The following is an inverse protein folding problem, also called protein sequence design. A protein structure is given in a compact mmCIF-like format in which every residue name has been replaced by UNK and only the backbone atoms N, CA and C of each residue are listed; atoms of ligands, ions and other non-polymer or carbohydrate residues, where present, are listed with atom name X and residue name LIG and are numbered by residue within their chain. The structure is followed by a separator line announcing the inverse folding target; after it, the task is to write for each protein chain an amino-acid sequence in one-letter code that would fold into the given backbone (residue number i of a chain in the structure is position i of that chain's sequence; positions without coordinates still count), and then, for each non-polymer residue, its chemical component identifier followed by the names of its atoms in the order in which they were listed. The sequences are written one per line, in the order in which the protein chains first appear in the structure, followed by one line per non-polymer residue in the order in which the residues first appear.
data_IF_295435393917
#
_entry.id   IF_295435393917
#
_cell.length_a   1.000
_cell.length_b   1.000
_cell.length_c   1.000
_cell.angle_alpha   90.00
_cell.angle_beta   90.00
_cell.angle_gamma   90.00
#
_symmetry.space_group_name_H-M   'P 1'
#
loop_
_entity.id
_entity.type
_entity.pdbx_description
1 polymer ?
#
# COMPACT_ATOMS: atom_id res chain seq x y z
N UNK A 1 6.29 4.31 -2.54
CA UNK A 1 5.91 4.30 -1.33
C UNK A 1 5.56 3.65 -0.35
N UNK A 2 4.86 2.71 -0.93
CA UNK A 2 3.81 1.85 0.06
C UNK A 2 4.96 0.81 0.62
N UNK A 3 5.39 0.27 -0.36
CA UNK A 3 6.94 -0.63 -0.07
C UNK A 3 7.81 -0.69 1.04
N UNK A 4 8.52 1.12 1.07
CA UNK A 4 9.38 1.43 2.27
C UNK A 4 8.63 1.80 3.17
N UNK A 5 6.91 2.12 2.95
CA UNK A 5 6.30 2.55 4.32
C UNK A 5 5.86 1.32 5.31
N UNK A 6 5.58 0.48 4.18
CA UNK A 6 5.23 -0.90 4.84
C UNK A 6 6.48 -1.57 5.55
N UNK A 7 8.11 -1.29 5.09
CA UNK A 7 9.25 -1.99 6.08
C UNK A 7 9.27 -1.38 7.51
N UNK A 8 8.52 -0.38 7.65
CA UNK A 8 8.55 0.07 9.62
C UNK A 8 8.25 -0.55 10.13
N UNK A 9 8.71 -0.42 11.31
CA UNK A 9 8.76 -1.68 12.69
C UNK A 9 7.24 -1.07 13.21
N UNK A 10 6.41 -0.27 12.95
CA UNK A 10 4.97 -0.31 13.42
C UNK A 10 3.81 -0.17 12.51
N UNK A 11 2.87 -0.16 12.95
CA UNK A 11 1.02 -0.05 12.11
C UNK A 11 1.03 1.32 11.37
N UNK A 12 1.94 2.34 11.12
CA UNK A 12 1.75 3.36 10.35
C UNK A 12 2.45 3.03 8.86
N UNK A 13 1.27 2.77 8.07
CA UNK A 13 1.62 2.23 6.89
C UNK A 13 1.39 4.06 5.98
N UNK A 14 1.06 4.98 6.50
CA UNK A 14 1.31 6.37 5.89
C UNK A 14 2.21 6.93 5.90
N UNK A 15 3.31 6.77 6.42
CA UNK A 15 4.72 7.26 6.58
C UNK A 15 5.99 6.03 6.37
N UNK A 16 7.07 6.80 5.47
CA UNK A 16 8.31 6.68 5.09
C UNK A 16 9.00 7.07 6.48
N UNK A 17 9.27 5.79 7.30
CA UNK A 17 10.59 6.47 8.81
C UNK A 17 11.86 6.74 8.22
N UNK A 18 12.76 7.27 8.96
CA UNK A 18 14.07 7.39 8.58
C UNK A 18 15.19 5.81 7.82
N UNK A 19 14.56 4.94 8.32
CA UNK A 19 15.60 3.81 8.26
C UNK A 19 14.77 3.15 7.06
N UNK A 20 13.40 3.12 6.99
CA UNK A 20 12.98 2.82 5.39
C UNK A 20 14.19 3.84 4.26
N UNK A 21 14.03 5.05 4.68
CA UNK A 21 14.61 6.07 3.70
C UNK A 21 16.01 5.83 3.32
N UNK A 22 16.40 5.04 4.40
CA UNK A 22 18.00 5.08 4.17
C UNK A 22 18.38 3.62 3.73
N UNK A 23 17.43 2.42 3.70
CA UNK A 23 17.30 1.44 2.79
C UNK A 23 16.67 1.77 1.60
N UNK A 24 16.07 2.48 1.09
CA UNK A 24 15.60 2.98 0.01
C UNK A 24 16.39 3.70 -1.09
N UNK A 25 17.62 4.69 -0.08
CA UNK A 25 18.77 5.38 -0.82
C UNK A 25 20.04 4.39 -1.18
N UNK A 26 19.97 2.74 -0.26
CA UNK A 26 20.89 1.66 -0.43
C UNK A 26 20.27 1.16 -1.78
N UNK A 27 19.48 0.91 -1.93
CA UNK A 27 18.58 -0.03 -2.87
C UNK A 27 18.92 1.14 -4.10
N UNK A 28 18.64 1.63 -4.30
CA UNK A 28 19.21 2.51 -5.72
C UNK A 28 20.40 2.65 -5.91
N UNK A 29 21.18 2.79 -4.91
CA UNK A 29 22.88 2.65 -4.91
C UNK A 29 22.80 4.21 -5.19
N UNK A 30 22.36 5.61 -4.78
CA UNK A 30 21.74 6.58 -4.58
C UNK A 30 23.16 7.58 -3.91
N UNK A 31 23.78 6.89 -2.70
CA UNK A 31 25.11 7.39 -2.30
C UNK A 31 26.59 7.26 -3.38
N UNK A 32 26.90 8.26 -3.44
CA UNK A 32 28.14 8.21 -3.74
C UNK A 32 29.03 9.24 -3.15
N UNK A 33 30.19 9.21 -2.19
CA UNK A 33 30.79 9.80 -1.44
C UNK A 33 31.69 10.72 -1.97
N UNK A 34 31.90 10.40 -3.61
CA UNK A 34 33.05 11.45 -4.32
C UNK A 34 31.88 12.50 -4.71
N UNK A 35 30.95 12.57 -4.81
CA UNK A 35 29.88 13.44 -5.94
C UNK A 35 29.20 14.33 -4.83
N UNK A 36 29.81 15.63 -4.46
CA UNK A 36 28.67 16.37 -3.97
C UNK A 36 27.39 16.52 -3.89
N UNK A 37 26.20 16.55 -2.82
CA UNK A 37 24.72 16.59 -2.84
C UNK A 37 24.36 15.00 -3.01
N UNK A 38 25.01 13.98 -3.80
CA UNK A 38 25.62 12.54 -3.54
C UNK A 38 25.88 11.55 -2.13
N UNK A 39 26.43 12.47 -1.22
CA UNK A 39 27.27 11.76 -0.37
C UNK A 39 26.21 11.55 0.98
N UNK A 40 26.50 10.11 1.96
CA UNK A 40 25.60 10.47 2.69
C UNK A 40 24.64 11.01 3.68
N UNK A 41 25.96 12.16 4.02
CA UNK A 41 25.50 13.41 4.99
C UNK A 41 24.27 14.38 3.41
N UNK A 42 24.53 14.40 2.78
CA UNK A 42 23.67 15.37 2.02
C UNK A 42 22.70 14.79 1.39
N UNK A 43 22.32 13.23 1.21
CA UNK A 43 21.21 12.59 1.55
C UNK A 43 19.94 12.55 2.91
N UNK A 44 20.90 12.18 3.99
CA UNK A 44 20.45 12.84 4.69
C UNK A 44 19.66 13.70 4.89
N UNK A 45 20.39 15.29 4.56
CA UNK A 45 19.93 16.69 4.42
C UNK A 45 18.94 16.74 4.02
N UNK A 46 18.57 16.19 2.63
CA UNK A 46 17.38 16.20 1.68
C UNK A 46 16.19 15.62 2.98
N UNK A 47 16.46 14.57 3.28
CA UNK A 47 15.07 14.00 4.04
C UNK A 47 14.97 15.10 5.35
N UNK A 48 15.99 15.35 5.88
CA UNK A 48 15.55 16.16 7.02
C UNK A 48 15.03 17.62 6.80
N UNK A 49 15.61 17.94 5.52
CA UNK A 49 14.92 19.44 5.03
C UNK A 49 13.60 18.79 4.50
N UNK A 50 13.00 17.77 3.99
CA UNK A 50 11.92 17.93 3.97
C UNK A 50 10.80 17.46 4.97
N UNK A 51 11.04 16.96 6.02
CA UNK A 51 10.60 17.14 7.22
C UNK A 51 10.06 18.61 8.17
N UNK A 52 11.20 19.14 7.87
CA UNK A 52 11.20 20.77 8.33
C UNK A 52 10.39 21.39 7.28
N UNK A 53 9.80 21.41 6.27
CA UNK A 53 9.52 21.98 4.76
C UNK A 53 7.98 21.83 5.69
N UNK A 54 7.13 20.68 5.73
CA UNK A 54 6.03 20.47 5.23
C UNK A 54 5.50 20.62 6.83
N UNK A 55 5.99 20.27 8.03
CA UNK A 55 5.90 19.92 9.54
C UNK A 55 5.28 21.32 9.75
N UNK A 56 5.20 22.82 9.33
CA UNK A 56 4.41 23.43 10.14
C UNK A 56 3.03 24.16 9.89
N UNK A 57 2.26 22.56 9.14
CA UNK A 57 1.07 23.30 8.83
C UNK A 57 0.46 21.39 8.58
N UNK A 58 0.51 20.52 8.92
CA UNK A 58 -0.10 18.87 9.37
C UNK A 58 0.30 18.32 10.17
N UNK A 59 -1.24 17.80 10.57
CA UNK A 59 -1.21 17.36 11.94
C UNK A 59 -1.16 15.84 11.43
N UNK A 60 -1.01 15.32 10.68
CA UNK A 60 -0.22 13.70 10.37
C UNK A 60 0.84 13.76 10.03
N UNK A 61 1.95 14.66 10.35
CA UNK A 61 3.19 14.98 10.23
C UNK A 61 3.76 13.75 11.46
N UNK A 62 3.92 12.69 11.44
CA UNK A 62 4.76 12.11 12.44
C UNK A 62 5.99 12.62 12.67
N UNK A 63 6.44 13.39 13.94
CA UNK A 63 7.66 14.00 14.13
C UNK A 63 8.87 13.88 13.21
N UNK A 64 9.00 12.78 12.75
CA UNK A 64 10.06 11.88 12.59
C UNK A 64 9.98 10.94 11.26
N UNK A 65 8.76 11.42 10.35
CA UNK A 65 8.62 10.29 9.05
C UNK A 65 8.12 11.15 8.27
N UNK A 66 8.60 10.90 6.87
CA UNK A 66 8.06 11.55 5.62
C UNK A 66 6.27 10.79 5.17
N UNK A 67 5.52 11.33 5.02
CA UNK A 67 4.38 11.09 4.93
C UNK A 67 4.53 11.41 3.20
N UNK A 68 3.31 11.06 2.00
CA UNK A 68 3.36 10.51 0.56
C UNK A 68 3.70 12.13 -0.33
N UNK A 69 3.25 12.96 0.55
CA UNK A 69 3.68 14.65 -0.47
C UNK A 69 4.91 14.97 0.19
N UNK A 70 5.98 14.53 1.61
CA UNK A 70 7.04 14.77 1.70
C UNK A 70 8.12 13.81 0.84
N UNK A 71 7.78 12.73 0.88
CA UNK A 71 8.26 11.51 0.13
C UNK A 71 8.32 12.21 -1.50
N UNK A 72 7.34 12.48 -2.23
CA UNK A 72 7.37 12.70 -2.92
C UNK A 72 8.26 13.78 -3.29
N UNK A 73 8.43 14.97 -2.48
CA UNK A 73 9.69 16.32 -2.14
C UNK A 73 10.70 15.97 -2.07
N UNK A 74 10.97 14.76 -0.97
CA UNK A 74 12.60 13.90 -1.40
C UNK A 74 12.87 13.79 -2.46
N UNK A 75 12.08 12.50 -3.40
CA UNK A 75 12.64 11.98 -4.71
C UNK A 75 12.79 12.94 -5.80
N UNK A 76 11.79 14.50 -5.29
CA UNK A 76 11.91 15.45 -6.84
C UNK A 76 13.77 16.18 -6.28
N UNK A 77 13.63 15.96 -5.06
CA UNK A 77 14.79 16.55 -4.94
C UNK A 77 16.49 15.87 -4.99
N UNK A 78 16.30 13.91 -4.83
CA UNK A 78 17.33 13.30 -5.61
C UNK A 78 17.28 13.20 -6.87
N UNK A 79 16.40 14.10 -7.95
CA UNK A 79 16.25 13.47 -9.45
C UNK A 79 17.06 15.08 -9.67
N UNK A 80 16.83 16.14 -8.74
CA UNK A 80 17.71 17.41 -9.37
C UNK A 80 19.36 17.36 -8.77
N UNK A 81 19.31 16.57 -7.88
CA UNK A 81 21.01 16.84 -7.40
C UNK A 81 21.59 15.75 -8.01
N UNK A 82 21.18 14.16 -8.63
CA UNK A 82 21.94 13.16 -9.44
C UNK A 82 21.98 13.36 -11.14
N UNK A 83 20.73 14.33 -11.56
CA UNK A 83 21.15 14.27 -12.87
C UNK A 83 20.65 15.51 -13.66
N UNK A 84 20.39 16.55 -12.76
CA UNK A 84 20.52 17.69 -13.15
C UNK A 84 21.55 18.57 -12.45
N UNK A 85 21.50 18.49 -11.50
CA UNK A 85 23.42 19.48 -11.00
C UNK A 85 24.60 18.41 -11.35
N UNK A 86 24.48 17.04 -11.28
CA UNK A 86 25.40 16.25 -11.66
C UNK A 86 25.68 15.88 -12.81
N UNK A 87 24.92 15.98 -13.87
CA UNK A 87 24.49 15.10 -14.91
C UNK A 87 24.40 16.63 -15.92
N UNK A 88 24.02 18.09 -15.94
CA UNK A 88 23.25 19.11 -16.90
C UNK A 88 22.32 18.20 -17.92
N UNK A 89 21.38 17.37 -17.23
CA UNK A 89 20.54 17.06 -18.25
C UNK A 89 19.47 18.02 -17.53
N UNK A 90 17.93 17.93 -18.88
CA UNK A 90 16.95 18.36 -18.55
C UNK A 90 16.21 17.98 -17.81
N UNK A 91 14.88 18.18 -17.33
CA UNK A 91 14.62 17.69 -16.10
C UNK A 91 13.68 17.02 -16.57
N UNK A 92 13.21 16.87 -17.57
CA UNK A 92 12.18 15.41 -18.32
C UNK A 92 13.01 14.53 -18.64
N UNK A 93 14.30 14.29 -18.91
CA UNK A 93 14.99 13.67 -19.21
C UNK A 93 15.61 12.73 -18.09
N UNK A 94 15.80 13.90 -16.73
CA UNK A 94 16.17 13.97 -15.55
C UNK A 94 15.25 12.29 -14.67
N UNK A 95 13.88 13.40 -14.90
CA UNK A 95 12.91 12.18 -14.05
C UNK A 95 13.31 10.52 -15.25
N UNK A 96 13.16 10.58 -16.40
CA UNK A 96 13.00 9.45 -17.02
C UNK A 96 14.00 8.89 -16.54
N UNK A 97 14.90 8.94 -16.47
CA UNK A 97 16.63 8.90 -16.20
C UNK A 97 16.15 7.79 -15.01
N UNK A 98 15.72 8.74 -14.20
CA UNK A 98 15.69 8.19 -12.39
C UNK A 98 14.78 6.80 -12.63
N UNK A 99 13.46 7.26 -12.99
CA UNK A 99 12.60 5.76 -13.29
C UNK A 99 13.39 4.41 -13.83
N UNK A 100 13.74 4.81 -15.09
CA UNK A 100 14.49 3.88 -16.04
C UNK A 100 15.64 3.30 -15.54
N UNK A 101 16.68 3.51 -15.39
CA UNK A 101 17.83 3.54 -14.82
C UNK A 101 18.15 3.86 -13.26
N UNK A 102 17.91 4.01 -12.64
CA UNK A 102 17.80 4.21 -10.78
C UNK A 102 16.44 3.02 -10.54
N UNK A 103 15.27 3.51 -10.38
CA UNK A 103 14.92 2.64 -10.12
C UNK A 103 14.11 1.41 -10.58
N UNK A 104 13.90 1.33 -11.65
CA UNK A 104 13.30 -0.07 -12.53
C UNK A 104 14.16 -0.97 -12.35
N UNK A 105 15.77 -0.44 -12.46
CA UNK A 105 17.11 -1.34 -12.52
C UNK A 105 17.41 -2.26 -11.21
N UNK A 106 16.99 -1.51 -9.70
CA UNK A 106 17.07 -1.91 -8.55
C UNK A 106 16.48 -1.84 -7.51
N UNK A 107 14.86 -2.20 -8.19
CA UNK A 107 13.56 -2.70 -7.35
C UNK A 107 13.30 -3.85 -7.98
N UNK A 108 13.16 -4.65 -7.35
CA UNK A 108 12.11 -5.92 -7.55
C UNK A 108 10.63 -5.83 -8.10
N UNK A 109 10.33 -6.41 -9.21
CA UNK A 109 8.93 -6.50 -10.14
C UNK A 109 7.31 -5.89 -9.00
N UNK A 110 8.14 -7.22 -8.10
CA UNK A 110 7.02 -6.54 -6.99
C UNK A 110 6.70 -5.50 -6.33
N UNK A 111 7.53 -3.70 -6.57
CA UNK A 111 7.45 -3.05 -6.13
C UNK A 111 6.36 -2.02 -6.86
N UNK A 112 6.14 -2.36 -8.41
CA UNK A 112 5.51 -1.98 -9.46
C UNK A 112 3.97 -2.71 -9.67
N UNK A 113 3.76 -3.49 -8.85
CA UNK A 113 2.03 -3.98 -8.72
C UNK A 113 1.16 -2.52 -8.67
N UNK A 114 0.14 -2.97 -9.56
CA UNK A 114 -0.85 -1.33 -8.99
C UNK A 114 -1.68 -2.45 -7.68
N UNK A 115 -1.49 -1.69 -6.74
CA UNK A 115 -2.28 -2.03 -5.91
C UNK A 115 -3.78 -1.84 -5.72
N UNK A 116 -4.52 -1.47 -7.43
CA UNK A 116 -5.66 -1.88 -7.32
C UNK A 116 -6.52 -3.30 -8.50
N UNK A 117 -4.96 -3.67 -8.69
CA UNK A 117 -5.12 -4.92 -9.14
C UNK A 117 -5.43 -6.11 -8.42
N UNK A 118 -5.39 -6.22 -7.36
CA UNK A 118 -5.89 -7.09 -6.17
C UNK A 118 -7.20 -6.67 -5.96
N UNK A 119 -7.76 -5.34 -5.97
CA UNK A 119 -8.81 -4.82 -6.01
C UNK A 119 -10.19 -5.48 -6.94
N UNK A 120 -9.83 -5.21 -7.85
CA UNK A 120 -10.21 -5.37 -9.12
C UNK A 120 -10.35 -7.23 -9.77
N UNK A 121 -9.31 -7.87 -9.25
CA UNK A 121 -9.23 -9.08 -9.21
C UNK A 121 -9.86 -9.83 -8.41
N UNK A 122 -10.21 -9.10 -7.21
CA UNK A 122 -11.48 -9.61 -6.25
C UNK A 122 -12.32 -9.03 -5.84
N UNK A 123 -13.25 -8.19 -6.78
CA UNK A 123 -14.47 -7.38 -6.37
C UNK A 123 -14.07 -6.66 -5.49
N UNK A 124 -13.13 -6.02 -4.98
CA UNK A 124 -12.69 -4.82 -3.55
C UNK A 124 -13.07 -3.63 -4.21
N UNK A 125 -13.84 -3.40 -5.56
CA UNK A 125 -14.01 -2.02 -5.83
C UNK A 125 -15.21 -1.32 -5.82
N UNK A 126 -14.79 0.43 -5.73
CA UNK A 126 -16.31 0.98 -5.08
C UNK A 126 -17.52 0.75 -5.76
N UNK A 127 -17.78 0.33 -7.34
CA UNK A 127 -18.53 0.26 -7.91
C UNK A 127 -19.36 -1.26 -6.98
N UNK A 128 -18.23 -2.23 -7.08
CA UNK A 128 -19.22 -3.44 -6.24
C UNK A 128 -19.68 -3.41 -4.63
N UNK A 129 -18.46 -2.40 -4.54
CA UNK A 129 -19.28 -2.00 -2.69
C UNK A 129 -21.22 -1.05 -3.01
N UNK A 130 -21.19 -0.44 -3.77
CA UNK A 130 -22.37 0.09 -4.52
C UNK A 130 -22.93 -0.84 -4.41
N UNK A 131 -22.99 -2.14 -5.37
CA UNK A 131 -23.91 -3.38 -5.40
C UNK A 131 -24.11 -4.02 -4.46
N UNK A 132 -23.23 -3.87 -3.72
CA UNK A 132 -23.40 -4.93 -2.19
C UNK A 132 -24.32 -3.86 -1.10
N UNK A 133 -23.95 -2.50 -1.33
CA UNK A 133 -24.83 -1.76 -0.67
C UNK A 133 -26.32 -1.63 -0.80
N UNK A 134 -26.42 -1.67 -2.45
CA UNK A 134 -27.89 -1.57 -2.64
C UNK A 134 -28.53 -3.10 -2.26
N UNK A 135 -28.35 -4.06 -2.48
CA UNK A 135 -28.73 -5.87 -2.42
C UNK A 135 -28.53 -6.12 -0.98
N UNK A 136 -27.35 -5.55 -0.12
CA UNK A 136 -27.74 -5.42 1.70
C UNK A 136 -29.08 -6.01 2.44
N UNK A 137 -29.95 -5.15 2.02
CA UNK A 137 -31.06 -6.01 2.93
C UNK A 137 -31.48 -6.95 2.05
N UNK A 138 -31.59 -7.63 1.00
CA UNK A 138 -31.99 -9.39 -0.03
C UNK A 138 -30.97 -9.74 0.74
N UNK A 139 -29.38 -9.62 0.48
CA UNK A 139 -28.59 -10.28 0.97
C UNK A 139 -28.78 -11.13 2.08
N UNK A 140 -29.09 -9.92 2.98
CA UNK A 140 -29.15 -10.25 4.67
C UNK A 140 -30.78 -10.98 4.60
N UNK A 141 -31.83 -10.70 4.27
CA UNK A 141 -33.08 -11.77 4.07
C UNK A 141 -32.54 -13.27 3.90
N UNK A 142 -31.74 -13.70 3.04
CA UNK A 142 -31.31 -14.51 2.55
C UNK A 142 -30.49 -15.09 3.25
N UNK A 143 -29.70 -14.37 3.87
CA UNK A 143 -28.66 -14.82 5.13
C UNK A 143 -29.73 -15.63 6.73
N UNK A 144 -30.71 -14.69 6.74
CA UNK A 144 -31.12 -14.57 7.60
C UNK A 144 -32.08 -15.96 8.25
N UNK A 145 -32.11 -16.54 6.42
CA UNK A 145 -33.66 -17.48 6.57
C UNK A 145 -32.66 -19.51 6.57
N UNK A 146 -30.96 -18.50 6.60
CA UNK A 146 -30.07 -19.89 6.79
C UNK A 146 -29.64 -20.09 8.06
N UNK A 147 -29.40 -18.35 8.87
CA UNK A 147 -28.70 -18.30 9.65
C UNK A 147 -30.10 -18.47 11.32
N UNK A 148 -30.08 -19.71 11.45
CA UNK A 148 -31.72 -20.49 12.03
C UNK A 148 -31.13 -20.78 13.62
N UNK A 149 -29.49 -20.76 13.70
CA UNK A 149 -28.57 -20.78 15.33
C UNK A 149 -28.82 -21.79 15.88
N UNK A 150 -29.22 -23.20 14.98
CA UNK A 150 -28.85 -24.41 15.47
C UNK A 150 -27.90 -25.05 16.08
N UNK A 151 -26.98 -24.71 14.90
CA UNK A 151 -25.45 -25.12 15.65
C UNK A 151 -24.62 -24.71 16.66
N UNK A 152 -23.41 -25.45 17.25
CA UNK A 152 -22.68 -24.88 17.90
C UNK A 152 -21.51 -24.34 17.15
N UNK A 153 -21.07 -23.00 17.58
CA UNK A 153 -20.25 -22.20 17.14
C UNK A 153 -19.38 -21.81 18.16
N UNK A 154 -18.10 -22.50 18.38
CA UNK A 154 -17.10 -22.22 19.75
C UNK A 154 -18.22 -22.61 20.88
N UNK A 155 -18.14 -21.23 21.78
CA UNK A 155 -18.95 -21.16 22.73
C UNK A 155 -19.97 -20.98 23.16
N UNK A 156 -20.45 -20.48 21.74
CA UNK A 156 -21.70 -20.19 21.53
C UNK A 156 -22.63 -20.77 20.80
N UNK A 157 -23.62 -21.50 21.99
CA UNK A 157 -24.64 -22.29 21.46
C UNK A 157 -25.59 -21.57 21.23
N UNK A 158 -26.27 -21.39 19.89
CA UNK A 158 -27.45 -20.61 19.37
C UNK A 158 -27.02 -19.15 18.96
N UNK A 159 -26.54 -18.94 17.75
CA UNK A 159 -26.35 -17.64 17.41
C UNK A 159 -26.85 -17.59 16.10
N UNK A 160 -27.88 -16.96 15.82
CA UNK A 160 -28.28 -16.45 14.54
C UNK A 160 -27.59 -15.17 14.24
N UNK A 161 -26.64 -15.02 14.11
CA UNK A 161 -25.30 -13.76 13.97
C UNK A 161 -24.38 -14.41 12.82
N UNK A 162 -23.93 -16.38 13.10
CA UNK A 162 -22.57 -17.41 11.92
C UNK A 162 -23.82 -18.29 11.84
N UNK A 163 -23.46 -18.66 10.75
CA UNK A 163 -23.86 -19.95 10.18
C UNK A 163 -22.76 -20.72 10.80
N UNK A 164 -23.39 -21.99 11.34
CA UNK A 164 -22.34 -23.05 11.12
C UNK A 164 -22.06 -23.88 10.06
N UNK A 165 -21.56 -25.13 9.87
CA UNK A 165 -21.10 -25.37 8.77
C UNK A 165 -22.25 -26.39 7.93
N UNK A 166 -23.11 -26.62 9.01
CA UNK A 166 -24.14 -27.03 8.04
C UNK A 166 -25.25 -25.88 7.43
N UNK A 167 -25.36 -24.81 8.16
CA UNK A 167 -26.05 -23.95 8.04
C UNK A 167 -25.75 -22.91 6.68
N UNK A 168 -24.66 -23.19 6.52
CA UNK A 168 -23.51 -22.75 5.10
C UNK A 168 -23.32 -23.87 4.01
N UNK A 169 -23.43 -25.01 4.78
CA UNK A 169 -23.45 -26.36 3.35
C UNK A 169 -24.89 -25.69 2.35
N UNK A 170 -25.95 -26.06 3.35
CA UNK A 170 -27.06 -25.76 2.71
C UNK A 170 -27.68 -24.60 2.23
N UNK A 171 -27.29 -23.66 2.78
CA UNK A 171 -26.51 -21.96 2.19
C UNK A 171 -26.24 -22.04 0.97
N UNK A 172 -25.55 -22.79 0.35
CA UNK A 172 -24.04 -23.17 -0.39
C UNK A 172 -25.25 -23.74 -1.95
N UNK A 173 -25.62 -25.26 -1.29
CA UNK A 173 -26.21 -25.75 -2.08
C UNK A 173 -27.41 -25.42 -2.83
N UNK A 174 -28.70 -24.93 -1.85
CA UNK A 174 -29.52 -24.41 -2.18
C UNK A 174 -29.46 -22.90 -3.07
N UNK A 175 -28.21 -21.79 -2.62
CA UNK A 175 -27.95 -21.01 -3.86
C UNK A 175 -27.23 -21.25 -5.34
N UNK A 176 -26.52 -22.57 -4.91
CA UNK A 176 -25.90 -23.19 -6.54
C UNK A 176 -24.51 -22.29 -6.40
N UNK A 177 -24.07 -21.93 -5.05
CA UNK A 177 -22.95 -21.12 -5.17
C UNK A 177 -21.80 -21.47 -5.71
N UNK A 178 -20.88 -23.26 -5.39
CA UNK A 178 -20.37 -23.93 -6.15
C UNK A 178 -20.93 -24.79 -7.07
N UNK A 179 -20.56 -25.10 -8.62
CA UNK A 179 -20.88 -26.43 -9.06
C UNK A 179 -20.63 -27.25 -8.72
N UNK A 180 -21.19 -28.25 -9.00
CA UNK A 180 -21.09 -29.74 -8.23
C UNK A 180 -19.75 -30.71 -9.30
N UNK A 181 -18.99 -30.04 -9.40
CA UNK A 181 -17.47 -30.76 -10.20
C UNK A 181 -16.40 -30.41 -8.84
N UNK A 182 -16.61 -31.42 -8.13
CA UNK A 182 -14.81 -31.43 -7.39
C UNK A 182 -14.66 -33.42 -8.27
N UNK A 183 -13.42 -33.16 -8.96
CA UNK A 183 -13.30 -34.83 -9.06
C UNK A 183 -12.89 -35.55 -7.86
#
# INVERSE_FOLDING_TARGET
FDHYAAMGSGSDIFSVSRNSYLQFVRDLNLADNATPGQRDQDLQLIFEGAIATLSKTDEYSAAKALNREQWIGVIVQLILVRHVVGQQSAIRMAVQDFFENDVHSNLDSECFQDGNSFRSDYCYTEETDMMLRKYEPSIRAIYDTFAYGTGAIGDKIFSTKLLDLKEYNELVEDLGLVDSYMP
#
